data_IF_800717068141
#
_entry.id   IF_800717068141
#
_cell.length_a   1.000
_cell.length_b   1.000
_cell.length_c   1.000
_cell.angle_alpha   90.00
_cell.angle_beta   90.00
_cell.angle_gamma   90.00
#
_symmetry.space_group_name_H-M   'P 1'
#
loop_
_entity.id
_entity.type
_entity.pdbx_description
1 polymer ?
#
# COMPACT_ATOMS: atom_id res chain seq x y z
N UNK A 1 16.19 -33.26 -6.55
CA UNK A 1 15.91 -31.54 -6.49
C UNK A 1 14.36 -32.21 -5.97
N UNK A 2 13.25 -31.69 -5.34
CA UNK A 2 11.79 -31.33 -5.46
C UNK A 2 11.82 -30.15 -5.70
N UNK A 3 11.08 -30.43 -6.91
CA UNK A 3 10.13 -28.98 -7.46
C UNK A 3 8.74 -29.31 -6.57
N UNK A 4 8.35 -28.15 -6.71
CA UNK A 4 6.80 -27.49 -6.04
C UNK A 4 6.29 -26.63 -6.86
N UNK A 5 5.13 -26.90 -7.33
CA UNK A 5 4.21 -25.85 -8.59
C UNK A 5 3.56 -25.48 -7.42
N UNK A 6 3.54 -24.18 -7.02
CA UNK A 6 2.84 -23.05 -6.38
C UNK A 6 1.78 -22.33 -7.47
N UNK A 7 0.95 -22.40 -7.34
CA UNK A 7 0.02 -21.28 -7.69
C UNK A 7 0.34 -19.95 -7.04
N UNK A 8 0.26 -18.89 -8.20
CA UNK A 8 0.14 -17.57 -7.90
C UNK A 8 -1.37 -16.82 -7.95
N UNK A 9 -2.05 -16.61 -6.57
CA UNK A 9 -3.94 -15.36 -7.25
C UNK A 9 -3.88 -14.84 -7.75
N UNK A 10 -2.76 -14.36 -8.27
CA UNK A 10 -3.02 -13.09 -9.77
C UNK A 10 -3.47 -13.46 -10.86
N UNK A 11 -4.10 -12.75 -11.64
CA UNK A 11 -4.64 -12.88 -12.59
C UNK A 11 -3.68 -12.74 -14.35
N UNK A 12 -3.52 -13.17 -15.53
CA UNK A 12 -3.07 -13.47 -16.12
C UNK A 12 -2.84 -11.69 -16.95
N UNK A 13 -4.13 -10.88 -16.52
CA UNK A 13 -3.96 -9.24 -16.87
C UNK A 13 -2.94 -8.65 -16.09
N UNK A 14 -2.34 -8.83 -15.04
CA UNK A 14 -1.52 -8.21 -14.00
C UNK A 14 -0.36 -8.26 -14.48
N UNK A 15 -0.02 -9.84 -14.91
CA UNK A 15 1.72 -10.70 -15.42
C UNK A 15 1.86 -9.67 -17.02
N UNK A 16 0.31 -9.72 -17.88
CA UNK A 16 0.51 -8.80 -19.17
C UNK A 16 0.74 -7.26 -18.56
N UNK A 17 0.36 -6.61 -18.15
CA UNK A 17 0.08 -5.40 -17.84
C UNK A 17 1.57 -5.05 -17.18
N UNK A 18 2.47 -5.41 -16.38
CA UNK A 18 3.64 -5.75 -15.66
C UNK A 18 5.00 -5.92 -16.84
N UNK A 19 4.47 -6.87 -17.63
CA UNK A 19 5.34 -7.54 -18.62
C UNK A 19 5.61 -6.24 -19.98
N UNK A 20 4.07 -5.51 -20.19
CA UNK A 20 4.04 -4.78 -21.44
C UNK A 20 5.06 -3.40 -20.44
N UNK A 21 4.77 -2.82 -19.41
CA UNK A 21 5.31 -2.04 -18.81
C UNK A 21 7.03 -2.24 -18.61
N UNK A 22 7.48 -3.16 -18.43
CA UNK A 22 8.70 -4.11 -18.72
C UNK A 22 9.67 -3.98 -20.04
N UNK A 23 8.60 -4.62 -20.77
CA UNK A 23 8.81 -4.63 -22.39
C UNK A 23 8.99 -2.44 -23.16
N UNK A 24 8.57 -1.85 -23.00
CA UNK A 24 8.37 -0.60 -23.43
C UNK A 24 9.73 0.46 -22.46
N UNK A 25 9.48 0.46 -21.15
CA UNK A 25 10.90 0.68 -20.89
C UNK A 25 12.38 -0.01 -21.15
N UNK A 26 12.30 -1.38 -21.28
CA UNK A 26 13.57 -1.68 -22.14
C UNK A 26 13.80 -1.42 -23.27
N UNK A 27 12.75 -1.24 -24.23
CA UNK A 27 13.02 -0.36 -25.52
C UNK A 27 13.20 1.03 -25.44
N UNK A 28 12.68 1.93 -24.48
CA UNK A 28 13.39 3.47 -23.83
C UNK A 28 14.76 3.20 -23.40
N UNK A 29 15.40 2.52 -22.63
CA UNK A 29 16.50 2.53 -22.26
C UNK A 29 17.54 1.58 -23.48
N UNK A 30 16.92 0.94 -24.49
CA UNK A 30 18.55 0.68 -25.22
C UNK A 30 18.89 -0.84 -25.10
N UNK A 31 18.25 -1.57 -23.96
CA UNK A 31 19.00 -2.30 -23.44
C UNK A 31 17.99 -3.83 -23.73
N UNK A 32 18.18 -4.28 -24.99
CA UNK A 32 17.53 -5.73 -25.09
C UNK A 32 17.66 -6.76 -24.47
N UNK A 33 19.35 -6.79 -24.14
CA UNK A 33 19.76 -8.45 -23.84
C UNK A 33 19.86 -8.36 -22.42
N UNK A 34 19.08 -9.41 -22.18
CA UNK A 34 18.80 -9.45 -20.69
C UNK A 34 18.06 -11.15 -20.38
N UNK A 35 19.04 -11.65 -19.65
CA UNK A 35 18.99 -12.93 -19.08
C UNK A 35 17.26 -13.84 -19.25
N UNK A 36 16.49 -12.69 -18.74
CA UNK A 36 15.13 -13.02 -18.66
C UNK A 36 14.41 -12.17 -19.58
N UNK A 37 13.18 -12.42 -20.40
CA UNK A 37 12.30 -11.96 -21.17
C UNK A 37 11.50 -11.06 -20.41
N UNK A 38 10.79 -10.21 -20.78
CA UNK A 38 9.84 -9.35 -20.05
C UNK A 38 8.24 -10.03 -19.38
N UNK A 39 8.12 -11.02 -19.72
CA UNK A 39 6.87 -12.05 -19.03
C UNK A 39 8.08 -12.76 -17.86
N UNK A 40 8.69 -13.34 -18.24
CA UNK A 40 9.51 -13.80 -17.00
C UNK A 40 10.28 -13.21 -15.86
N UNK A 41 10.51 -11.53 -16.38
CA UNK A 41 11.29 -10.85 -14.78
C UNK A 41 9.17 -10.50 -14.40
N UNK A 42 8.41 -9.72 -15.09
CA UNK A 42 7.54 -9.98 -14.63
C UNK A 42 6.91 -11.13 -13.56
N UNK A 43 6.88 -11.75 -14.27
CA UNK A 43 6.62 -13.44 -13.27
C UNK A 43 7.51 -13.50 -11.84
N UNK A 44 8.74 -13.09 -11.92
CA UNK A 44 9.41 -13.15 -10.88
C UNK A 44 9.06 -12.08 -9.96
N UNK A 45 8.77 -10.70 -10.55
CA UNK A 45 8.71 -9.48 -9.50
C UNK A 45 7.40 -10.09 -8.72
N UNK A 46 6.16 -10.70 -9.73
CA UNK A 46 4.76 -10.71 -8.78
C UNK A 46 5.08 -12.09 -7.83
N UNK A 47 6.28 -13.57 -7.91
CA UNK A 47 6.13 -14.11 -7.17
C UNK A 47 6.77 -13.44 -5.73
N UNK A 48 8.25 -12.32 -5.80
CA UNK A 48 8.55 -12.05 -4.78
C UNK A 48 7.47 -10.86 -3.98
N UNK A 49 6.50 -10.26 -4.83
CA UNK A 49 5.87 -9.10 -4.18
C UNK A 49 4.62 -10.39 -3.40
N UNK A 50 4.08 -11.07 -4.03
CA UNK A 50 2.79 -11.99 -3.74
C UNK A 50 2.96 -12.90 -2.62
N UNK A 51 4.22 -13.74 -2.79
CA UNK A 51 4.42 -14.45 -1.91
C UNK A 51 5.60 -14.29 -0.35
N UNK A 52 6.41 -13.34 -0.93
CA UNK A 52 7.64 -12.88 -0.04
C UNK A 52 8.47 -13.53 0.21
N UNK A 53 8.97 -14.43 -0.98
CA UNK A 53 9.98 -15.37 -1.45
C UNK A 53 11.29 -13.77 -0.91
N UNK A 54 12.27 -14.58 -0.45
CA UNK A 54 13.73 -14.46 -0.53
C UNK A 54 14.25 -13.74 -1.98
N UNK A 55 15.18 -13.00 -2.06
CA UNK A 55 16.15 -13.02 -3.46
C UNK A 55 16.49 -14.15 -3.63
N UNK A 56 16.85 -15.01 -2.69
CA UNK A 56 17.77 -16.42 -3.19
C UNK A 56 16.58 -17.30 -3.54
N UNK A 57 15.67 -17.41 -2.84
CA UNK A 57 15.07 -18.48 -3.37
C UNK A 57 14.26 -18.11 -4.84
N UNK A 58 13.61 -17.09 -4.77
CA UNK A 58 13.18 -15.94 -6.74
C UNK A 58 14.67 -16.39 -7.20
N UNK A 59 15.77 -16.14 -7.22
CA UNK A 59 16.99 -16.02 -8.05
C UNK A 59 17.41 -18.02 -8.21
N UNK A 60 17.21 -18.40 -7.42
CA UNK A 60 17.30 -19.90 -7.50
C UNK A 60 16.52 -20.34 -8.54
N UNK A 61 14.58 -20.08 -8.50
CA UNK A 61 13.77 -20.49 -9.12
C UNK A 61 13.78 -20.13 -10.38
N UNK A 62 14.29 -18.99 -10.69
CA UNK A 62 14.80 -18.29 -11.80
C UNK A 62 15.80 -18.98 -12.77
N UNK A 63 16.49 -19.46 -12.25
CA UNK A 63 18.13 -19.86 -12.28
C UNK A 63 18.65 -18.12 -13.42
N UNK A 64 18.97 -17.29 -11.71
CA UNK A 64 19.97 -15.42 -12.36
C UNK A 64 20.25 -15.67 -10.99
N UNK A 65 21.40 -14.71 -11.05
CA UNK A 65 22.03 -14.20 -9.96
C UNK A 65 21.32 -13.52 -8.67
N UNK A 66 21.55 -13.38 -7.40
CA UNK A 66 20.50 -12.79 -6.51
C UNK A 66 20.92 -11.23 -7.00
N UNK A 67 21.88 -10.23 -7.32
CA UNK A 67 22.29 -8.73 -7.29
C UNK A 67 21.29 -8.83 -8.89
N UNK A 68 21.28 -9.83 -10.38
CA UNK A 68 19.85 -9.72 -10.95
C UNK A 68 18.83 -9.49 -10.77
N UNK A 69 18.57 -10.67 -9.86
CA UNK A 69 16.94 -10.41 -9.09
C UNK A 69 16.80 -9.32 -8.36
N UNK A 70 17.52 -8.63 -7.18
CA UNK A 70 17.74 -7.30 -6.98
C UNK A 70 17.10 -6.30 -7.97
N UNK A 71 18.39 -6.28 -8.82
CA UNK A 71 17.97 -5.70 -9.83
C UNK A 71 16.49 -5.32 -10.64
N UNK A 72 16.45 -6.59 -11.11
CA UNK A 72 15.38 -6.82 -11.43
C UNK A 72 13.57 -6.28 -11.42
N UNK A 73 13.68 -6.58 -10.00
CA UNK A 73 12.56 -6.51 -8.62
C UNK A 73 12.73 -4.36 -8.47
N UNK A 74 13.90 -4.46 -8.00
CA UNK A 74 13.97 -2.76 -7.88
C UNK A 74 13.39 -2.18 -9.30
N UNK A 75 14.00 -2.29 -10.10
CA UNK A 75 13.65 -1.67 -11.56
C UNK A 75 11.72 -1.81 -12.10
N UNK A 76 11.12 -3.21 -12.01
CA UNK A 76 10.06 -3.01 -11.97
C UNK A 76 9.05 -2.41 -10.58
N UNK A 77 9.41 -2.28 -9.32
CA UNK A 77 8.84 -1.47 -8.41
C UNK A 77 8.77 -0.18 -8.40
N UNK A 78 9.89 0.51 -9.52
CA UNK A 78 10.39 2.08 -9.46
C UNK A 78 8.71 2.20 -10.86
N UNK A 79 8.58 1.92 -11.46
CA UNK A 79 8.11 1.60 -12.77
C UNK A 79 6.81 1.50 -12.72
N UNK A 80 6.53 0.44 -11.44
CA UNK A 80 4.75 0.87 -10.75
C UNK A 80 4.86 1.81 -9.99
N UNK A 81 5.68 1.97 -9.41
CA UNK A 81 5.42 3.25 -8.07
C UNK A 81 5.02 4.49 -9.38
N UNK A 82 6.05 5.10 -9.87
CA UNK A 82 5.38 5.89 -11.05
C UNK A 82 4.36 6.33 -11.28
N UNK A 83 3.51 5.20 -11.43
CA UNK A 83 2.28 5.05 -11.63
C UNK A 83 1.33 5.12 -10.99
N UNK A 84 1.59 4.66 -9.73
CA UNK A 84 0.68 5.20 -8.56
C UNK A 84 -0.38 6.12 -8.86
N UNK A 85 -1.31 6.37 -8.82
CA UNK A 85 -2.49 7.62 -8.41
C UNK A 85 -1.60 8.97 -7.75
N UNK A 86 -1.41 9.98 -8.33
CA UNK A 86 -1.54 11.13 -6.86
C UNK A 86 -2.64 11.67 -5.94
N UNK A 87 -2.38 11.64 -5.22
CA UNK A 87 -3.93 12.11 -4.33
C UNK A 87 -4.42 13.20 -4.87
N UNK A 88 -4.32 14.42 -5.79
CA UNK A 88 -4.96 14.50 -6.24
C UNK A 88 -5.86 14.22 -7.19
N UNK A 89 -5.51 13.31 -8.28
CA UNK A 89 -6.69 12.39 -8.99
C UNK A 89 -7.12 11.17 -8.73
N UNK A 90 -6.58 11.15 -7.49
CA UNK A 90 -7.61 10.18 -6.94
C UNK A 90 -8.50 10.74 -5.97
N UNK A 91 -8.11 11.83 -5.44
CA UNK A 91 -9.87 12.79 -4.78
C UNK A 91 -10.81 12.96 -6.00
N UNK A 92 -10.45 13.90 -7.21
CA UNK A 92 -10.80 14.32 -8.14
C UNK A 92 -11.41 12.47 -9.37
N UNK A 93 -11.45 11.39 -8.97
CA UNK A 93 -11.57 9.93 -9.36
C UNK A 93 -13.08 9.73 -8.13
N UNK A 94 -12.32 9.93 -7.56
CA UNK A 94 -13.94 9.41 -6.34
C UNK A 94 -14.88 10.69 -6.35
N UNK A 95 -14.59 11.66 -6.60
CA UNK A 95 -15.88 12.84 -6.80
C UNK A 95 -16.53 12.99 -8.14
N UNK A 96 -16.25 12.30 -9.26
CA UNK A 96 -16.55 12.20 -10.65
C UNK A 96 -17.10 10.50 -10.07
N UNK A 97 -16.94 9.67 -9.34
CA UNK A 97 -17.78 8.27 -8.86
C UNK A 97 -18.80 8.49 -7.95
N UNK A 98 -18.71 9.62 -7.33
CA UNK A 98 -20.33 9.90 -6.62
C UNK A 98 -19.91 9.18 -5.29
N UNK A 99 -19.24 9.01 -4.91
CA UNK A 99 -18.50 8.42 -3.40
C UNK A 99 -19.32 9.38 -2.41
N UNK A 100 -20.22 8.63 -1.96
CA UNK A 100 -20.73 9.77 -0.16
C UNK A 100 -19.82 9.80 0.62
N UNK A 101 -18.69 9.83 1.08
CA UNK A 101 -17.70 9.38 1.68
C UNK A 101 -16.14 8.80 1.25
N UNK A 102 -15.09 9.16 1.90
CA UNK A 102 -14.08 8.02 1.73
C UNK A 102 -13.81 7.64 3.04
N UNK A 103 -12.78 6.46 3.08
CA UNK A 103 -12.10 5.93 4.49
C UNK A 103 -10.67 6.72 4.29
N UNK A 104 -10.41 7.24 5.71
CA UNK A 104 -8.82 7.29 5.95
C UNK A 104 -8.42 6.25 6.83
N UNK A 105 -7.13 5.70 6.90
CA UNK A 105 -6.51 4.75 7.80
C UNK A 105 -5.29 4.71 7.31
N UNK A 106 -4.65 4.45 9.02
CA UNK A 106 -3.10 4.62 9.11
C UNK A 106 -2.60 3.00 9.15
N UNK A 107 -1.88 2.32 8.30
CA UNK A 107 -1.33 0.71 8.51
C UNK A 107 -0.02 1.00 8.75
N UNK A 108 0.90 -0.10 9.37
CA UNK A 108 1.93 -0.13 9.90
C UNK A 108 2.58 -1.46 9.09
N UNK A 109 3.78 -1.07 8.07
CA UNK A 109 4.54 -1.97 7.45
C UNK A 109 5.43 -2.53 8.46
N UNK A 110 5.10 -3.62 8.99
CA UNK A 110 6.10 -3.95 9.43
C UNK A 110 8.01 -4.41 9.09
N UNK A 111 8.71 -3.72 10.00
CA UNK A 111 9.82 -4.12 9.12
C UNK A 111 11.40 -4.73 10.60
N UNK A 112 12.40 -5.60 10.05
CA UNK A 112 12.82 -6.34 10.47
C UNK A 112 13.70 -5.53 11.32
N UNK A 113 13.64 -4.79 12.85
CA UNK A 113 14.47 -3.76 13.41
C UNK A 113 15.02 -4.23 14.34
N UNK A 114 16.35 -3.84 14.64
CA UNK A 114 16.92 -4.03 16.41
C UNK A 114 15.96 -3.39 17.30
N UNK A 115 16.94 -3.64 18.45
CA UNK A 115 15.79 -2.68 19.51
C UNK A 115 16.57 -0.92 19.56
N UNK A 116 17.49 -0.47 18.61
CA UNK A 116 18.50 0.39 18.46
C UNK A 116 17.24 1.55 17.83
N UNK A 117 16.47 1.01 16.91
CA UNK A 117 15.98 1.99 16.03
C UNK A 117 14.58 2.36 16.31
N UNK A 118 14.81 2.93 17.57
CA UNK A 118 13.44 3.92 18.19
C UNK A 118 12.59 4.69 17.22
N UNK A 119 13.28 5.19 16.15
CA UNK A 119 12.07 6.26 15.59
C UNK A 119 11.37 5.59 14.25
N UNK A 120 11.22 4.07 14.40
CA UNK A 120 10.51 2.92 13.83
C UNK A 120 9.61 2.16 14.55
N UNK A 121 9.71 2.37 16.05
CA UNK A 121 8.67 1.85 16.90
C UNK A 121 7.83 2.60 17.33
N UNK A 122 6.40 1.86 16.92
CA UNK A 122 5.11 1.91 16.81
C UNK A 122 4.42 1.88 18.15
N UNK A 123 4.03 2.54 19.04
CA UNK A 123 3.50 2.31 19.86
C UNK A 123 2.26 1.85 20.04
N UNK A 124 1.24 2.47 19.25
CA UNK A 124 0.15 1.82 18.95
C UNK A 124 0.41 0.30 18.48
N UNK A 125 1.05 -0.06 17.54
CA UNK A 125 1.57 -1.32 17.44
C UNK A 125 1.91 -2.35 18.17
N UNK A 126 2.91 -1.53 19.01
CA UNK A 126 4.11 -2.35 19.74
C UNK A 126 5.29 -3.10 19.02
N UNK A 127 5.41 -3.03 17.52
CA UNK A 127 6.33 -3.16 16.51
C UNK A 127 6.74 -1.98 15.96
N UNK A 128 8.23 -2.18 15.15
CA UNK A 128 9.36 -1.50 14.50
C UNK A 128 8.23 -1.40 13.29
N UNK A 129 7.97 0.12 12.45
CA UNK A 129 7.49 -0.69 11.06
C UNK A 129 7.58 1.17 10.25
N UNK A 130 6.93 1.54 9.18
CA UNK A 130 6.71 2.56 8.91
C UNK A 130 5.31 2.59 8.20
N UNK A 131 5.04 3.97 9.38
CA UNK A 131 3.48 4.45 8.69
C UNK A 131 3.21 4.86 7.44
N UNK A 132 2.52 4.34 6.41
CA UNK A 132 1.81 4.47 5.63
C UNK A 132 0.07 4.98 5.79
N UNK A 133 -0.49 6.20 4.81
CA UNK A 133 -1.54 6.17 5.11
C UNK A 133 -2.36 5.94 3.90
N UNK A 134 -3.35 5.29 3.71
CA UNK A 134 -4.15 4.70 3.17
C UNK A 134 -6.13 5.30 2.88
N UNK A 135 -6.17 5.60 1.66
CA UNK A 135 -7.46 6.36 0.89
C UNK A 135 -7.98 5.40 0.68
N UNK A 136 -9.23 5.02 1.05
CA UNK A 136 -10.40 3.71 0.40
C UNK A 136 -11.71 4.46 0.30
N UNK A 137 -12.32 3.90 -0.48
CA UNK A 137 -14.06 4.20 -0.96
C UNK A 137 -14.52 3.02 0.02
N UNK A 138 -15.67 3.38 0.00
CA UNK A 138 -16.51 2.93 0.97
C UNK A 138 -16.42 1.43 0.80
N UNK A 139 -16.49 0.94 -0.20
CA UNK A 139 -16.82 -0.89 -0.75
C UNK A 139 -14.94 -1.19 -0.06
N UNK A 140 -14.17 -0.45 0.33
CA UNK A 140 -12.98 -1.11 0.81
C UNK A 140 -12.06 -1.12 0.10
N UNK A 141 -12.27 -0.55 -2.03
CA UNK A 141 -11.16 -0.39 -2.57
C UNK A 141 -10.02 0.31 -2.49
N UNK A 142 -8.67 0.16 -2.28
CA UNK A 142 -7.72 1.43 -1.68
C UNK A 142 -7.80 2.13 -3.12
N UNK A 143 -7.37 3.64 -3.30
CA UNK A 143 -7.63 4.16 -4.20
C UNK A 143 -6.53 5.10 -4.04
N UNK A 144 -5.66 5.30 -2.73
CA UNK A 144 -4.35 5.84 -2.84
C UNK A 144 -3.45 6.08 -1.43
N UNK A 145 -2.33 5.59 -1.58
CA UNK A 145 -1.51 5.53 -0.97
C UNK A 145 -0.55 6.23 -0.49
N UNK A 146 -0.01 7.35 0.76
CA UNK A 146 1.27 7.70 1.19
C UNK A 146 2.72 7.23 0.86
N UNK A 147 3.28 8.32 0.99
CA UNK A 147 4.85 7.60 1.17
C UNK A 147 4.93 7.57 2.30
N UNK A 148 5.89 6.96 2.82
CA UNK A 148 6.31 6.04 3.82
C UNK A 148 7.06 6.79 4.93
N UNK A 149 6.43 7.16 6.40
CA UNK A 149 7.09 7.78 7.62
C UNK A 149 7.67 6.83 8.56
N UNK A 150 8.17 6.67 9.56
CA UNK A 150 8.80 6.63 10.91
C UNK A 150 7.37 5.90 11.72
N UNK A 151 7.35 4.72 11.75
CA UNK A 151 6.57 4.01 12.89
C UNK A 151 6.18 4.72 13.84
N UNK A 152 6.89 5.63 14.71
CA UNK A 152 6.85 6.28 16.03
C UNK A 152 5.65 8.07 15.45
N UNK A 153 5.58 7.97 14.06
CA UNK A 153 4.79 8.95 13.45
C UNK A 153 3.13 8.44 13.74
N UNK A 154 2.48 9.66 14.66
CA UNK A 154 0.92 9.15 14.58
C UNK A 154 -0.07 9.29 13.61
N UNK A 155 -0.74 9.01 13.13
CA UNK A 155 -1.81 8.94 11.84
C UNK A 155 -2.41 10.49 11.57
N UNK A 156 -2.72 11.15 12.55
CA UNK A 156 -2.80 12.59 12.18
C UNK A 156 -1.80 13.27 11.95
N UNK A 157 -0.19 13.42 12.60
CA UNK A 157 0.59 14.09 12.24
C UNK A 157 1.48 13.51 10.85
N UNK A 158 1.09 12.28 10.20
CA UNK A 158 1.41 11.74 9.08
C UNK A 158 0.59 12.33 7.82
N UNK A 159 -1.01 12.27 8.02
CA UNK A 159 -2.32 13.15 7.38
C UNK A 159 -1.71 14.43 6.88
N UNK A 160 -1.27 14.58 8.31
CA UNK A 160 -0.75 16.75 7.97
C UNK A 160 0.51 16.59 7.36
N UNK A 161 1.71 15.88 7.24
CA UNK A 161 2.95 15.76 6.57
C UNK A 161 2.59 15.69 4.88
N UNK A 162 1.50 14.60 4.96
CA UNK A 162 1.48 14.06 3.00
C UNK A 162 0.22 15.06 2.74
N UNK A 163 -0.17 16.15 3.42
CA UNK A 163 -1.01 17.38 3.30
C UNK A 163 -2.52 16.59 3.03
N UNK A 164 -2.91 15.84 3.45
CA UNK A 164 -3.78 14.88 3.30
C UNK A 164 -5.23 15.66 3.38
N UNK A 165 -4.91 16.34 4.79
CA UNK A 165 -6.37 16.97 4.96
C UNK A 165 -6.70 18.15 4.49
N UNK A 166 -5.63 19.07 3.59
CA UNK A 166 -6.11 20.37 3.07
C UNK A 166 -6.24 20.11 1.79
N UNK A 167 -5.65 18.35 1.44
CA UNK A 167 -6.48 17.78 -0.12
C UNK A 167 -7.87 17.43 0.05
N UNK A 168 -8.59 16.81 1.07
CA UNK A 168 -9.87 16.44 1.57
C UNK A 168 -10.26 17.48 1.63
N UNK A 169 -10.50 18.56 2.48
CA UNK A 169 -11.17 19.97 2.82
C UNK A 169 -10.90 20.38 1.32
N UNK A 170 -10.38 20.83 0.45
CA UNK A 170 -10.62 21.46 -1.00
C UNK A 170 -10.82 20.11 -2.03
N UNK A 171 -11.46 19.60 -1.97
CA UNK A 171 -12.36 18.49 -2.79
C UNK A 171 -13.47 18.61 -2.24
N UNK A 172 -13.48 18.66 -0.84
CA UNK A 172 -15.03 18.94 -0.27
C UNK A 172 -15.40 17.68 -0.23
N UNK A 173 -14.68 16.32 0.08
CA UNK A 173 -14.90 14.81 0.65
C UNK A 173 -15.26 15.00 1.79
N UNK A 174 -15.94 14.19 2.28
CA UNK A 174 -16.45 13.94 3.74
C UNK A 174 -15.51 12.65 3.95
N UNK A 175 -14.66 12.34 4.78
CA UNK A 175 -13.48 11.49 4.83
C UNK A 175 -14.03 10.41 6.76
N UNK A 176 -14.42 9.31 6.58
CA UNK A 176 -14.34 8.54 7.93
C UNK A 176 -12.86 8.41 8.05
N UNK A 177 -13.07 8.33 9.33
CA UNK A 177 -11.20 7.98 9.70
C UNK A 177 -11.31 7.13 11.49
N UNK A 178 -10.60 6.60 11.84
CA UNK A 178 -10.24 6.54 13.25
C UNK A 178 -9.91 7.48 14.65
N UNK A 179 -9.88 6.92 15.82
CA UNK A 179 -9.78 8.16 16.64
C UNK A 179 -8.56 8.64 16.82
N UNK A 180 -7.37 7.81 16.03
CA UNK A 180 -6.07 8.86 15.55
C UNK A 180 -6.31 9.66 14.71
N UNK A 181 -7.22 10.27 14.31
CA UNK A 181 -7.01 11.46 13.59
C UNK A 181 -8.32 12.42 14.46
N UNK A 182 -8.24 12.94 15.75
CA UNK A 182 -9.18 13.59 16.42
C UNK A 182 -8.43 14.98 16.24
N UNK A 183 -9.28 16.16 15.69
CA UNK A 183 -8.60 17.30 15.37
C UNK A 183 -8.17 17.40 14.04
N UNK A 184 -8.53 16.20 13.22
CA UNK A 184 -8.15 16.55 11.96
C UNK A 184 -8.99 17.23 10.59
N UNK A 185 -9.98 18.38 11.54
CA UNK A 185 -10.41 19.30 10.78
C UNK A 185 -12.40 18.36 10.60
N UNK A 186 -13.49 19.76 10.51
CA UNK A 186 -14.50 18.86 10.08
C UNK A 186 -14.74 18.15 8.89
N UNK A 187 -14.14 17.85 7.59
CA UNK A 187 -14.59 17.24 6.85
C UNK A 187 -14.08 15.46 7.06
N UNK A 188 -13.34 15.54 8.41
CA UNK A 188 -13.01 14.03 8.70
C UNK A 188 -13.55 13.45 9.81
N UNK A 189 -14.13 12.51 9.97
CA UNK A 189 -15.26 12.35 11.02
C UNK A 189 -14.59 11.20 11.61
N UNK A 190 -14.72 11.60 12.69
CA UNK A 190 -14.03 10.94 13.88
C UNK A 190 -14.89 9.90 14.74
N UNK A 191 -15.10 8.87 15.40
CA UNK A 191 -15.95 8.58 16.72
C UNK A 191 -15.68 9.20 17.87
N UNK A 192 -16.61 9.50 18.64
CA UNK A 192 -16.72 10.57 19.79
C UNK A 192 -15.75 9.92 21.06
N UNK A 193 -15.22 10.76 21.36
CA UNK A 193 -14.20 10.56 22.71
C UNK A 193 -15.30 10.08 23.80
N UNK A 194 -14.75 9.65 24.74
CA UNK A 194 -15.02 8.96 25.82
C UNK A 194 -15.38 7.73 26.49
N UNK A 195 -16.05 7.39 27.84
CA UNK A 195 -16.11 6.18 28.26
C UNK A 195 -17.57 6.26 28.57
N UNK A 196 -18.21 7.08 29.18
CA UNK A 196 -19.80 6.88 29.51
C UNK A 196 -20.53 7.59 28.31
N UNK A 197 -21.35 7.33 27.05
CA UNK A 197 -21.27 8.04 26.40
C UNK A 197 -23.09 8.14 26.20
N UNK A 198 -23.80 8.88 25.97
CA UNK A 198 -25.22 8.90 26.47
C UNK A 198 -25.50 7.84 24.79
N UNK A 199 -26.29 6.91 24.47
CA UNK A 199 -27.43 5.95 23.88
C UNK A 199 -27.09 6.53 22.58
N UNK A 200 -27.29 8.07 22.15
CA UNK A 200 -27.36 8.45 20.99
C UNK A 200 -25.60 8.26 20.21
N UNK A 201 -24.72 8.76 21.55
CA UNK A 201 -23.74 8.76 20.63
C UNK A 201 -23.15 7.24 21.20
N UNK A 202 -23.17 6.49 21.26
CA UNK A 202 -23.51 4.92 21.13
C UNK A 202 -23.69 4.45 20.11
N UNK A 203 -24.84 5.10 19.56
CA UNK A 203 -25.41 4.27 18.43
C UNK A 203 -24.64 5.45 17.24
N UNK A 204 -24.51 6.29 17.58
CA UNK A 204 -23.27 7.16 16.59
C UNK A 204 -22.27 6.42 16.14
N UNK A 205 -22.05 5.84 17.17
CA UNK A 205 -20.14 5.58 16.78
C UNK A 205 -20.13 4.13 16.56
N UNK A 206 -21.28 3.19 16.50
CA UNK A 206 -21.85 1.81 16.17
C UNK A 206 -21.84 1.66 14.04
N UNK A 207 -22.80 2.94 13.95
CA UNK A 207 -23.36 3.52 12.76
C UNK A 207 -21.69 3.71 12.17
N UNK A 208 -20.75 4.89 12.77
CA UNK A 208 -19.80 5.04 12.05
C UNK A 208 -18.38 3.84 11.96
N UNK A 209 -18.45 3.01 12.74
CA UNK A 209 -17.74 1.87 13.08
C UNK A 209 -18.18 0.83 11.80
N UNK A 210 -19.47 0.78 11.50
CA UNK A 210 -20.04 0.05 10.11
C UNK A 210 -19.45 0.76 9.21
N UNK A 211 -19.54 2.10 8.96
CA UNK A 211 -19.36 2.36 7.65
C UNK A 211 -17.88 2.82 7.40
N UNK A 212 -17.13 2.52 8.54
CA UNK A 212 -15.73 2.63 8.20
C UNK A 212 -14.97 1.04 8.19
N UNK A 213 -15.56 0.39 8.77
CA UNK A 213 -15.34 -1.23 8.48
C UNK A 213 -14.47 -1.48 7.01
N UNK A 214 -15.17 -1.38 6.10
CA UNK A 214 -14.59 -2.16 4.55
C UNK A 214 -13.07 -1.09 4.48
N UNK A 215 -12.84 -0.15 5.03
CA UNK A 215 -11.26 0.59 5.33
C UNK A 215 -10.01 -0.72 5.76
N UNK A 216 -10.51 -1.43 6.72
CA UNK A 216 -9.59 -2.90 7.61
C UNK A 216 -9.40 -3.74 6.23
N UNK A 217 -10.43 -3.70 5.13
CA UNK A 217 -10.31 -4.59 3.83
C UNK A 217 -9.17 -4.06 3.07
N UNK A 218 -9.29 -2.71 2.76
CA UNK A 218 -8.22 -2.04 2.20
C UNK A 218 -6.87 -2.74 2.41
N UNK A 219 -6.64 -2.28 3.83
CA UNK A 219 -5.69 -2.64 4.40
C UNK A 219 -5.46 -4.24 4.30
N UNK A 220 -6.18 -4.98 4.40
CA UNK A 220 -6.08 -6.60 4.55
C UNK A 220 -5.83 -6.80 3.14
N UNK A 221 -6.40 -6.22 2.24
CA UNK A 221 -5.76 -6.18 0.65
C UNK A 221 -4.40 -6.16 0.20
N UNK A 222 -3.94 -5.04 0.50
CA UNK A 222 -2.50 -4.81 0.82
C UNK A 222 -1.63 -5.24 1.42
N UNK A 223 -1.90 -6.00 2.54
CA UNK A 223 -1.54 -7.26 3.51
C UNK A 223 -1.56 -8.09 2.72
N UNK A 224 -1.99 -8.48 2.11
CA UNK A 224 -2.13 -9.98 1.19
C UNK A 224 -0.94 -10.24 0.17
N UNK A 225 -0.13 -9.35 -0.11
CA UNK A 225 0.73 -8.86 -0.54
C UNK A 225 2.25 -9.14 0.51
N UNK A 226 2.25 -10.33 1.01
CA UNK A 226 3.13 -11.15 1.72
C UNK A 226 4.44 -10.19 1.80
N UNK A 227 4.84 -9.70 0.91
CA UNK A 227 6.15 -8.93 1.03
C UNK A 227 6.14 -7.63 2.40
N UNK A 228 4.87 -7.25 1.96
CA UNK A 228 4.21 -6.35 2.96
C UNK A 228 4.16 -6.76 4.68
N UNK A 229 4.24 -7.97 5.09
CA UNK A 229 4.31 -8.35 6.47
C UNK A 229 5.26 -8.13 6.99
N UNK A 230 6.21 -8.29 6.68
CA UNK A 230 7.80 -8.41 7.37
C UNK A 230 8.96 -7.71 5.91
N UNK A 231 9.09 -6.41 6.01
CA UNK A 231 9.95 -5.74 4.83
C UNK A 231 11.39 -6.10 5.45
N UNK A 232 12.20 -6.85 4.38
CA UNK A 232 13.39 -7.17 4.82
C UNK A 232 14.53 -6.33 4.33
N UNK A 233 13.84 -4.93 3.58
CA UNK A 233 14.84 -4.44 2.62
C UNK A 233 14.65 -3.06 3.39
N UNK A 234 15.84 -2.31 3.09
CA UNK A 234 15.63 -0.71 3.43
C UNK A 234 14.08 -0.25 3.90
N UNK A 235 14.09 0.31 4.75
CA UNK A 235 12.16 1.08 5.35
C UNK A 235 12.05 1.97 4.33
N UNK A 236 12.96 2.78 3.97
CA UNK A 236 12.46 4.07 3.01
C UNK A 236 12.43 3.32 1.49
N UNK A 237 12.30 2.04 1.40
CA UNK A 237 11.52 1.75 0.05
C UNK A 237 9.91 1.34 0.41
N UNK A 238 9.74 1.60 1.92
CA UNK A 238 8.47 0.51 1.97
C UNK A 238 7.43 1.73 1.33
N UNK A 239 7.18 3.12 1.29
CA UNK A 239 6.69 3.78 0.48
C UNK A 239 6.66 3.56 -1.27
N UNK A 240 7.74 3.23 -1.93
CA UNK A 240 7.34 2.96 -3.12
C UNK A 240 6.97 1.49 -3.54
N UNK A 241 6.97 0.55 -2.62
CA UNK A 241 6.76 -0.76 -2.43
C UNK A 241 5.13 -1.22 -2.41
N UNK A 242 4.42 -0.25 -1.47
CA UNK A 242 3.00 0.14 -1.32
C UNK A 242 2.48 0.60 -2.41
N UNK A 243 2.78 2.20 -2.97
CA UNK A 243 2.69 2.38 -3.96
C UNK A 243 2.36 1.60 -5.60
N UNK A 244 3.60 0.62 -5.60
CA UNK A 244 3.67 -0.31 -7.03
C UNK A 244 3.04 -1.68 -6.57
N UNK A 245 2.33 -1.57 -5.18
CA UNK A 245 1.35 -2.82 -5.13
C UNK A 245 -0.11 -2.15 -5.23
N UNK A 246 -0.23 -0.81 -5.02
CA UNK A 246 -1.41 -0.23 -5.22
C UNK A 246 -1.47 -0.64 -6.63
N UNK A 247 -0.90 0.20 -7.27
CA UNK A 247 -1.02 -0.14 -8.71
C UNK A 247 -1.26 -1.57 -9.52
N UNK A 248 -0.61 -2.52 -8.71
CA UNK A 248 -0.84 -3.80 -9.11
C UNK A 248 -2.41 -3.96 -8.93
N UNK A 249 -3.05 -3.79 -7.56
CA UNK A 249 -4.58 -4.27 -6.98
C UNK A 249 -5.21 -3.30 -8.02
N UNK A 250 -4.98 -2.40 -8.41
CA UNK A 250 -6.27 -1.49 -9.34
C UNK A 250 -5.98 -2.11 -10.95
N UNK A 251 -5.20 -2.76 -11.18
CA UNK A 251 -4.90 -3.45 -12.63
C UNK A 251 -5.73 -5.17 -12.20
N UNK A 252 -5.36 -5.56 -10.95
CA UNK A 252 -6.65 -6.55 -10.60
C UNK A 252 -7.58 -6.59 -10.54
N UNK A 253 -8.45 -5.46 -9.98
CA UNK A 253 -10.16 -4.98 -9.76
C UNK A 253 -10.73 -4.30 -11.13
N UNK A 254 -9.74 -4.19 -11.77
CA UNK A 254 -10.65 -3.21 -13.03
C UNK A 254 -10.30 -4.11 -14.20
#
# INVERSE_FOLDING_TARGET
MLFYRAALPLSSRTLSYLSGILRRHRKTIGTPWRRLNPGQQALLVLVHLRKGETLTEVAAGFGIGIATTWRYIREAVTLLARRSPRLDQALRAAKRAGYPYLVLDGTLIPIEGVAADRPYYSGKHKKHGMNIQVLATPDGTPLWTSGSLPGSVHDLKAARIWGILRRLQAADLVTLADKGYVGAGEHVRVPYKGRDKPASQKAAHAAHAKLRGPGERANAQLQSWRILRKLRSCPLLAGQLVKAILVLQLCEAG
#
